data_IF_533093268367
#
_entry.id   IF_533093268367
#
_cell.length_a   1.000
_cell.length_b   1.000
_cell.length_c   1.000
_cell.angle_alpha   90.00
_cell.angle_beta   90.00
_cell.angle_gamma   90.00
#
_symmetry.space_group_name_H-M   'P 1'
#
loop_
_entity.id
_entity.type
_entity.pdbx_description
1 polymer ?
#
# COMPACT_ATOMS: atom_id res chain seq x y z
N UNK A 1 -5.72 -22.24 16.06
CA UNK A 1 -4.61 -21.69 16.85
C UNK A 1 -4.45 -20.40 15.82
N UNK A 2 -3.53 -19.44 16.05
CA UNK A 2 -3.26 -18.13 15.53
C UNK A 2 -2.45 -18.71 14.25
N UNK A 3 -2.40 -18.80 12.62
CA UNK A 3 -1.52 -19.32 11.84
C UNK A 3 -0.55 -18.57 12.48
N UNK A 4 0.58 -19.29 12.06
CA UNK A 4 1.85 -18.67 12.31
C UNK A 4 2.43 -18.29 10.74
N UNK A 5 3.47 -17.43 10.13
CA UNK A 5 3.80 -17.10 9.28
C UNK A 5 5.07 -17.01 8.91
N UNK A 6 5.91 -17.53 8.02
CA UNK A 6 6.50 -17.50 7.52
C UNK A 6 7.38 -15.70 6.81
N UNK A 7 8.33 -15.50 6.58
CA UNK A 7 8.77 -14.09 5.60
C UNK A 7 9.52 -14.39 4.74
N UNK A 8 9.39 -13.63 3.39
CA UNK A 8 10.37 -13.69 2.36
C UNK A 8 10.58 -11.95 2.05
N UNK A 9 11.47 -11.83 2.50
CA UNK A 9 11.76 -9.97 2.71
C UNK A 9 12.62 -10.08 1.17
N UNK A 10 12.40 -9.45 0.41
CA UNK A 10 12.93 -8.84 -0.69
C UNK A 10 13.31 -7.59 -1.24
N UNK A 11 14.87 -7.36 -0.80
CA UNK A 11 15.53 -5.90 0.08
C UNK A 11 16.17 -5.79 -1.32
N UNK A 12 16.35 -4.51 -2.05
CA UNK A 12 16.64 -3.77 -3.22
C UNK A 12 17.19 -2.53 -2.57
N UNK A 13 18.39 -2.67 -2.47
CA UNK A 13 19.50 -1.54 -2.17
C UNK A 13 19.68 -0.37 -3.12
N UNK A 14 20.00 -1.51 -4.25
CA UNK A 14 20.27 -0.59 -5.89
C UNK A 14 20.27 -1.39 -6.74
N UNK A 15 20.02 -0.75 -7.86
CA UNK A 15 19.86 -1.46 -9.57
C UNK A 15 20.56 -2.19 -10.26
N UNK A 16 20.97 -3.00 -9.43
CA UNK A 16 22.07 -4.89 -9.67
C UNK A 16 21.70 -6.01 -8.79
N UNK A 17 21.23 -5.28 -7.83
CA UNK A 17 21.31 -6.47 -6.76
C UNK A 17 20.03 -6.57 -5.63
N UNK A 18 19.88 -7.94 -5.65
CA UNK A 18 18.52 -8.31 -4.58
C UNK A 18 19.06 -8.76 -3.83
N UNK A 19 18.72 -8.62 -2.43
CA UNK A 19 18.88 -9.50 -1.24
C UNK A 19 17.72 -9.97 -0.82
N UNK A 20 17.72 -11.58 -0.45
CA UNK A 20 16.43 -12.27 0.34
C UNK A 20 16.63 -12.06 1.52
N UNK A 21 16.02 -11.90 2.30
CA UNK A 21 15.96 -12.38 3.98
C UNK A 21 14.59 -13.00 4.56
N UNK A 22 15.10 -14.91 4.68
CA UNK A 22 13.76 -15.56 4.81
C UNK A 22 13.87 -15.76 6.60
N UNK A 23 12.80 -15.62 6.94
CA UNK A 23 12.63 -15.51 8.32
C UNK A 23 11.14 -17.08 8.59
N UNK A 24 11.49 -17.71 9.58
CA UNK A 24 10.38 -18.40 9.70
C UNK A 24 9.19 -18.18 10.94
N UNK A 25 8.27 -18.94 11.54
CA UNK A 25 7.01 -18.05 12.07
C UNK A 25 8.11 -18.01 13.49
N UNK A 26 9.15 -18.16 14.21
CA UNK A 26 9.53 -18.12 15.12
C UNK A 26 11.14 -16.43 15.25
N UNK A 27 10.92 -16.07 13.94
CA UNK A 27 11.47 -14.90 13.31
C UNK A 27 13.07 -15.15 13.40
N UNK A 28 13.08 -16.64 13.58
CA UNK A 28 14.54 -16.91 13.34
C UNK A 28 14.74 -16.66 11.91
N UNK A 29 16.21 -16.51 11.22
CA UNK A 29 16.67 -16.23 10.37
C UNK A 29 17.04 -18.01 9.78
N UNK A 30 16.54 -17.92 8.20
CA UNK A 30 16.99 -19.16 7.39
C UNK A 30 17.61 -18.84 6.41
N UNK A 31 17.93 -17.91 6.08
CA UNK A 31 19.55 -17.81 4.88
C UNK A 31 19.11 -16.42 4.26
N UNK A 32 20.08 -16.06 3.95
CA UNK A 32 19.93 -15.07 2.80
C UNK A 32 20.42 -14.82 1.84
N UNK A 33 19.54 -15.24 0.40
CA UNK A 33 19.86 -15.60 -0.72
C UNK A 33 20.46 -14.16 -1.43
N UNK A 34 21.20 -14.20 -2.39
CA UNK A 34 21.02 -12.77 -3.21
C UNK A 34 21.81 -13.15 -4.71
N UNK A 35 20.94 -12.15 -5.23
CA UNK A 35 20.78 -12.31 -7.09
C UNK A 35 20.89 -10.88 -8.09
N UNK A 36 20.82 -11.32 -9.41
CA UNK A 36 21.07 -10.17 -9.96
C UNK A 36 19.30 -9.10 -9.55
N UNK A 37 19.62 -8.05 -10.01
CA UNK A 37 18.48 -7.30 -10.00
C UNK A 37 18.66 -6.92 -12.02
N UNK A 38 17.33 -7.63 -12.28
CA UNK A 38 17.72 -8.14 -13.91
C UNK A 38 16.88 -6.34 -14.44
N UNK A 39 15.77 -5.34 -13.83
CA UNK A 39 14.84 -4.53 -14.30
C UNK A 39 15.33 -4.03 -15.56
N UNK A 40 16.47 -3.68 -15.84
CA UNK A 40 17.25 -3.10 -17.02
C UNK A 40 16.99 -3.86 -18.42
N UNK A 41 16.68 -5.23 -18.30
CA UNK A 41 16.32 -6.31 -19.58
C UNK A 41 15.05 -6.18 -19.72
N UNK A 42 14.03 -5.98 -18.79
CA UNK A 42 12.58 -5.81 -18.43
C UNK A 42 11.84 -4.42 -18.68
N UNK A 43 12.77 -3.31 -18.81
CA UNK A 43 12.53 -1.83 -18.70
C UNK A 43 11.19 -1.88 -19.85
N UNK A 44 11.87 -1.68 -21.00
CA UNK A 44 11.14 -1.41 -22.17
C UNK A 44 9.67 -2.48 -22.44
N UNK A 45 10.00 -3.74 -22.13
CA UNK A 45 8.20 -4.22 -21.91
C UNK A 45 7.62 -3.86 -20.63
N UNK A 46 7.68 -3.65 -19.79
CA UNK A 46 7.35 -3.01 -18.82
C UNK A 46 6.90 -1.52 -18.52
N UNK A 47 7.13 -1.19 -19.46
CA UNK A 47 6.76 0.68 -19.68
C UNK A 47 5.65 0.27 -20.57
N UNK A 48 6.08 -0.44 -21.52
CA UNK A 48 5.24 -0.29 -23.01
C UNK A 48 3.56 -0.90 -22.28
N UNK A 49 3.51 -2.49 -21.57
CA UNK A 49 2.56 -2.82 -20.27
C UNK A 49 1.39 -1.71 -19.71
N UNK A 50 2.60 -0.70 -19.02
CA UNK A 50 1.82 -0.10 -18.11
C UNK A 50 1.33 1.19 -19.09
N UNK A 51 1.75 1.65 -20.09
CA UNK A 51 1.05 2.40 -21.33
C UNK A 51 0.08 2.58 -21.38
N UNK A 52 -0.16 0.98 -22.07
CA UNK A 52 -1.68 0.08 -22.08
C UNK A 52 -2.56 0.22 -20.99
N UNK A 53 -2.14 -0.17 -19.86
CA UNK A 53 -2.88 0.01 -18.36
C UNK A 53 -2.99 1.32 -18.46
N UNK A 54 -2.27 2.44 -18.13
CA UNK A 54 -2.59 3.44 -18.33
C UNK A 54 -4.05 3.60 -18.95
N UNK A 55 -4.26 3.69 -20.31
CA UNK A 55 -5.23 3.86 -21.14
C UNK A 55 -6.78 2.78 -20.16
N UNK A 56 -6.63 2.23 -19.45
CA UNK A 56 -7.23 1.15 -19.09
C UNK A 56 -7.67 -0.09 -19.96
N UNK A 57 -6.47 -0.63 -20.73
CA UNK A 57 -6.78 -1.92 -21.85
C UNK A 57 -6.34 -2.58 -22.15
N UNK A 58 -5.44 -2.96 -20.38
CA UNK A 58 -4.60 -4.27 -20.40
C UNK A 58 -5.91 -5.48 -20.91
N UNK A 59 -5.59 -6.48 -21.83
CA UNK A 59 -5.96 -8.01 -21.48
C UNK A 59 -5.86 -8.83 -20.64
N UNK A 60 -6.48 -9.58 -20.50
CA UNK A 60 -5.99 -10.91 -19.10
C UNK A 60 -4.04 -11.35 -19.39
N UNK A 61 -4.03 -11.93 -20.93
CA UNK A 61 -2.49 -12.03 -21.38
C UNK A 61 -1.58 -11.07 -21.00
N UNK A 62 -1.66 -9.43 -21.47
CA UNK A 62 -1.10 -8.73 -21.27
C UNK A 62 -0.79 -8.67 -19.26
N UNK A 63 -1.75 -8.33 -18.83
CA UNK A 63 -1.69 -8.51 -17.61
C UNK A 63 -0.63 -9.60 -16.79
N UNK A 64 -0.65 -10.79 -17.37
CA UNK A 64 -0.20 -11.59 -16.99
C UNK A 64 1.53 -11.40 -17.58
N UNK A 65 1.77 -11.09 -18.71
CA UNK A 65 2.98 -10.92 -19.10
C UNK A 65 3.74 -9.42 -18.28
N UNK A 66 2.79 -8.70 -17.63
CA UNK A 66 2.93 -7.57 -16.75
C UNK A 66 3.74 -8.34 -15.53
N UNK A 67 2.90 -8.71 -14.87
CA UNK A 67 3.36 -9.91 -13.94
C UNK A 67 4.64 -10.73 -13.67
N UNK A 68 4.60 -11.54 -14.91
CA UNK A 68 6.09 -12.09 -15.09
C UNK A 68 7.13 -11.15 -15.52
N UNK A 69 7.44 -10.44 -16.03
CA UNK A 69 7.75 -9.31 -16.34
C UNK A 69 8.57 -8.44 -14.85
N UNK A 70 7.37 -8.15 -14.51
CA UNK A 70 7.94 -7.91 -13.16
C UNK A 70 8.52 -8.50 -11.81
N UNK A 71 8.22 -10.13 -11.86
CA UNK A 71 8.76 -10.91 -11.39
C UNK A 71 9.93 -11.56 -12.01
N UNK A 72 10.52 -11.84 -13.08
CA UNK A 72 11.71 -12.13 -14.11
C UNK A 72 12.69 -10.52 -13.51
N UNK A 73 12.17 -9.43 -12.91
CA UNK A 73 13.19 -8.41 -12.36
C UNK A 73 13.46 -8.23 -11.49
N UNK A 74 12.53 -8.83 -10.58
CA UNK A 74 13.17 -9.33 -8.96
C UNK A 74 13.85 -10.63 -9.03
N UNK A 75 13.89 -11.71 -9.34
CA UNK A 75 14.08 -12.90 -9.21
C UNK A 75 15.21 -13.80 -10.66
N UNK A 76 15.97 -13.46 -10.38
CA UNK A 76 17.07 -13.86 -11.45
C UNK A 76 16.83 -15.62 -11.21
N UNK A 77 16.74 -16.44 -12.32
CA UNK A 77 16.84 -18.02 -12.23
C UNK A 77 17.18 -18.60 -10.68
N UNK A 78 18.40 -18.32 -10.10
CA UNK A 78 18.79 -19.18 -9.12
C UNK A 78 17.62 -18.28 -7.36
N UNK A 79 17.31 -16.74 -7.68
CA UNK A 79 16.09 -16.59 -6.97
C UNK A 79 14.63 -16.93 -6.92
N UNK A 80 14.64 -17.14 -8.11
CA UNK A 80 13.31 -17.08 -8.48
C UNK A 80 12.49 -19.07 -8.19
N UNK A 81 13.75 -20.21 -8.91
CA UNK A 81 13.91 -21.22 -7.72
C UNK A 81 13.80 -20.95 -6.17
N UNK A 82 14.54 -20.61 -5.84
CA UNK A 82 14.84 -20.15 -4.19
C UNK A 82 12.86 -19.88 -3.79
N UNK A 83 12.42 -19.05 -4.24
CA UNK A 83 11.23 -18.50 -3.59
C UNK A 83 10.09 -19.67 -3.89
N UNK A 84 10.41 -20.25 -5.25
CA UNK A 84 9.41 -21.48 -5.60
C UNK A 84 9.54 -22.41 -4.83
N UNK A 85 10.71 -22.41 -4.22
CA UNK A 85 10.61 -23.94 -3.17
C UNK A 85 10.43 -23.57 -2.04
N UNK A 86 10.50 -22.22 -1.33
CA UNK A 86 10.06 -21.76 -0.14
C UNK A 86 8.66 -21.65 0.12
N UNK A 87 7.72 -20.88 -1.43
CA UNK A 87 6.83 -21.05 -1.44
C UNK A 87 6.13 -22.61 -1.19
N UNK A 88 6.45 -23.48 -1.66
CA UNK A 88 6.19 -25.24 -1.67
C UNK A 88 6.31 -25.31 -0.31
N UNK A 89 7.43 -25.11 0.29
CA UNK A 89 7.73 -26.03 1.64
C UNK A 89 6.88 -24.96 2.71
N UNK A 90 6.48 -23.59 2.67
CA UNK A 90 5.54 -23.10 3.53
C UNK A 90 4.20 -23.15 3.56
N UNK A 91 3.69 -23.20 2.33
CA UNK A 91 2.53 -22.60 1.65
C UNK A 91 1.58 -24.44 1.89
N UNK A 92 2.56 -25.38 1.02
CA UNK A 92 2.07 -26.41 0.64
C UNK A 92 2.30 -27.51 1.48
N UNK A 93 3.89 -27.73 2.09
CA UNK A 93 4.10 -28.61 3.25
C UNK A 93 3.73 -28.18 4.42
N UNK A 94 4.20 -27.52 4.75
CA UNK A 94 3.61 -27.40 5.98
C UNK A 94 2.10 -26.34 6.76
N UNK A 95 1.21 -26.16 5.61
CA UNK A 95 0.18 -25.61 5.11
C UNK A 95 0.00 -23.97 6.47
N UNK A 96 0.65 -23.47 6.03
CA UNK A 96 1.79 -21.82 6.66
C UNK A 96 0.99 -20.68 6.05
N UNK A 97 0.95 -19.49 6.71
CA UNK A 97 0.90 -18.52 5.34
C UNK A 97 2.32 -17.79 5.35
N UNK A 98 2.56 -17.27 4.09
CA UNK A 98 3.65 -16.61 3.58
C UNK A 98 4.03 -14.94 3.26
N UNK A 99 4.26 -14.73 3.96
CA UNK A 99 4.64 -12.99 4.03
C UNK A 99 5.52 -12.61 2.96
N UNK A 100 5.32 -12.03 1.92
CA UNK A 100 6.06 -11.49 1.37
C UNK A 100 6.24 -9.88 1.53
N UNK A 101 7.18 -9.40 1.84
CA UNK A 101 7.76 -7.91 2.19
C UNK A 101 8.72 -7.89 1.09
N UNK A 102 8.32 -6.30 0.25
CA UNK A 102 8.89 -5.98 -1.04
C UNK A 102 9.65 -4.37 -0.07
N UNK A 103 11.06 -4.23 0.31
CA UNK A 103 11.96 -3.69 0.72
C UNK A 103 13.27 -2.59 -0.56
N UNK A 104 12.09 -1.55 -1.06
CA UNK A 104 13.00 -0.48 -1.54
C UNK A 104 13.02 0.10 -1.21
N UNK A 105 14.43 0.68 -1.22
CA UNK A 105 14.86 2.54 -0.99
C UNK A 105 14.80 3.81 -2.38
N UNK A 106 13.27 3.77 -1.71
CA UNK A 106 12.30 4.73 -2.56
C UNK A 106 13.03 6.32 -2.88
N UNK A 107 14.12 6.41 -1.70
CA UNK A 107 14.78 8.00 -2.24
C UNK A 107 16.03 7.69 -3.06
N UNK A 108 16.44 6.57 -3.28
CA UNK A 108 17.86 6.40 -4.20
C UNK A 108 17.45 5.52 -5.64
N UNK A 109 16.48 5.05 -5.44
CA UNK A 109 15.20 4.25 -6.66
C UNK A 109 13.50 4.69 -6.65
N UNK A 110 13.15 5.69 -6.82
CA UNK A 110 11.95 6.17 -6.97
C UNK A 110 10.53 5.92 -8.02
N UNK A 111 11.59 5.34 -9.47
CA UNK A 111 11.31 4.98 -10.61
C UNK A 111 10.65 3.48 -10.11
N UNK A 112 11.55 2.51 -9.77
CA UNK A 112 11.71 1.33 -9.45
C UNK A 112 10.61 1.40 -8.17
N UNK A 113 10.43 2.16 -6.97
CA UNK A 113 9.39 1.60 -6.22
C UNK A 113 8.24 2.17 -6.55
N UNK A 114 7.84 3.10 -7.59
CA UNK A 114 6.22 3.35 -7.77
C UNK A 114 6.18 2.26 -9.04
N UNK A 115 7.04 1.40 -9.08
CA UNK A 115 6.55 -0.08 -10.07
C UNK A 115 5.13 -0.39 -9.26
N UNK A 116 3.96 -1.19 -10.61
CA UNK A 116 3.15 -2.27 -9.60
C UNK A 116 3.31 -3.17 -9.25
N UNK A 117 4.18 -3.68 -8.27
CA UNK A 117 4.71 -4.67 -7.87
C UNK A 117 3.14 -6.03 -7.04
N UNK A 118 2.48 -5.30 -6.93
CA UNK A 118 1.59 -6.09 -6.38
C UNK A 118 0.74 -6.91 -7.95
N UNK A 119 0.95 -6.90 -9.17
CA UNK A 119 0.99 -7.62 -10.54
C UNK A 119 1.79 -8.71 -10.59
N UNK A 120 2.78 -8.56 -9.37
CA UNK A 120 3.88 -10.21 -8.83
C UNK A 120 2.76 -11.16 -9.09
N UNK A 121 3.25 -11.91 -10.18
CA UNK A 121 2.70 -13.44 -10.09
C UNK A 121 4.06 -14.32 -10.57
N UNK A 122 3.84 -15.82 -10.39
CA UNK A 122 4.75 -16.65 -10.65
C UNK A 122 4.89 -17.19 -12.37
N UNK A 123 6.17 -16.87 -13.25
CA UNK A 123 5.93 -17.07 -14.95
C UNK A 123 5.16 -18.83 -14.79
N UNK A 124 4.90 -18.24 -15.98
CA UNK A 124 3.82 -20.13 -16.46
C UNK A 124 5.22 -21.13 -16.47
N UNK A 125 6.55 -20.73 -16.91
CA UNK A 125 7.86 -21.86 -16.93
C UNK A 125 8.11 -22.55 -15.43
N UNK A 126 7.16 -22.04 -14.76
CA UNK A 126 8.01 -22.76 -13.65
C UNK A 126 6.72 -23.75 -13.39
N UNK A 127 5.70 -24.00 -14.03
CA UNK A 127 4.59 -24.68 -14.28
C UNK A 127 3.66 -24.98 -12.94
N UNK A 128 3.52 -23.73 -12.00
CA UNK A 128 2.74 -24.26 -11.28
C UNK A 128 1.09 -23.09 -11.26
N UNK A 129 0.97 -23.27 -12.42
CA UNK A 129 -0.52 -22.43 -12.85
C UNK A 129 -0.26 -20.92 -12.05
N UNK A 130 -0.73 -19.97 -12.51
CA UNK A 130 -0.55 -18.49 -12.28
C UNK A 130 -0.81 -18.42 -11.14
N UNK A 131 -0.30 -17.83 -9.79
CA UNK A 131 -0.24 -17.62 -8.30
C UNK A 131 0.55 -15.70 -8.47
N UNK A 132 -0.48 -15.04 -8.48
CA UNK A 132 -0.37 -14.36 -8.01
C UNK A 132 -0.19 -13.33 -6.43
N UNK A 133 0.79 -13.31 -6.53
CA UNK A 133 1.68 -12.89 -4.43
C UNK A 133 0.83 -12.41 -4.18
N UNK A 134 -0.28 -10.91 -4.65
CA UNK A 134 -1.08 -10.04 -3.89
C UNK A 134 -2.50 -10.50 -3.93
N UNK A 135 -2.66 -11.45 -4.42
CA UNK A 135 -4.09 -12.64 -4.22
C UNK A 135 -4.45 -13.37 -4.08
N UNK A 136 -3.36 -14.26 -3.81
CA UNK A 136 -2.97 -15.61 -3.16
C UNK A 136 -3.50 -15.54 -1.74
N UNK A 137 -4.62 -16.61 -1.20
CA UNK A 137 -5.14 -16.04 0.27
C UNK A 137 -4.29 -16.91 1.04
N UNK A 138 -3.13 -17.48 0.85
CA UNK A 138 -2.04 -18.14 1.60
C UNK A 138 -0.75 -16.96 1.96
N UNK A 139 -0.46 -15.86 0.82
CA UNK A 139 -0.07 -15.14 0.53
C UNK A 139 -0.44 -13.60 1.31
N UNK A 140 0.74 -12.83 1.95
CA UNK A 140 0.26 -11.50 2.64
C UNK A 140 1.51 -10.84 1.68
N UNK A 141 1.27 -10.17 0.75
CA UNK A 141 1.92 -9.29 -0.16
C UNK A 141 2.01 -7.48 0.64
N UNK A 142 3.24 -6.80 0.69
CA UNK A 142 3.54 -5.84 1.18
C UNK A 142 4.44 -4.84 0.71
N UNK A 143 4.22 -4.04 0.78
CA UNK A 143 5.21 -2.97 0.21
C UNK A 143 6.15 -2.56 2.05
N UNK A 144 6.91 -2.51 2.22
CA UNK A 144 7.79 -2.36 3.47
C UNK A 144 8.83 -1.35 3.35
N UNK A 145 8.55 -0.33 4.23
CA UNK A 145 9.73 0.89 4.23
C UNK A 145 10.29 1.10 5.27
N UNK A 146 11.76 0.77 5.63
CA UNK A 146 12.95 0.50 6.57
C UNK A 146 12.92 1.92 7.90
N UNK A 147 11.59 1.37 8.36
CA UNK A 147 11.31 2.98 9.69
C UNK A 147 12.33 2.79 10.47
N UNK A 148 13.08 3.74 11.55
CA UNK A 148 14.05 3.59 12.55
C UNK A 148 12.96 3.46 13.70
N UNK A 149 11.60 4.02 13.05
CA UNK A 149 10.92 4.25 14.21
C UNK A 149 9.63 3.07 13.90
N UNK A 150 9.16 1.84 13.92
CA UNK A 150 7.90 1.33 13.04
C UNK A 150 7.01 1.68 13.88
N UNK A 151 5.44 1.90 13.11
CA UNK A 151 4.14 2.06 13.78
C UNK A 151 4.39 0.56 14.99
N UNK A 152 3.97 1.21 16.09
CA UNK A 152 3.36 0.06 17.40
C UNK A 152 2.41 -0.69 16.60
N UNK A 153 2.34 -2.40 16.55
CA UNK A 153 0.96 -2.91 16.22
C UNK A 153 -0.58 -2.35 17.12
N UNK A 154 -1.24 -2.64 16.70
CA UNK A 154 -2.81 -2.09 17.41
C UNK A 154 -3.00 -3.18 18.62
N UNK A 155 -2.79 -2.84 19.72
CA UNK A 155 -2.62 -3.65 20.94
C UNK A 155 -3.98 -2.91 22.09
N UNK A 156 -4.76 -3.29 21.64
CA UNK A 156 -5.98 -3.27 22.54
C UNK A 156 -6.26 -3.59 24.23
N UNK A 157 -6.42 -3.23 24.94
CA UNK A 157 -6.48 -3.38 26.25
C UNK A 157 -7.65 -4.11 26.49
N UNK A 158 -7.68 -5.19 27.61
CA UNK A 158 -8.92 -4.82 28.27
C UNK A 158 -9.99 -4.17 28.00
N UNK A 159 -11.21 -4.89 27.86
CA UNK A 159 -12.20 -4.18 27.61
C UNK A 159 -12.02 -2.79 26.60
N UNK A 160 -11.18 -2.49 26.05
CA UNK A 160 -10.94 -1.07 24.82
C UNK A 160 -11.34 -2.02 23.86
N UNK A 161 -12.13 -0.46 23.16
CA UNK A 161 -12.77 -0.89 21.65
C UNK A 161 -11.57 0.06 20.63
N UNK A 162 -11.91 -0.86 19.55
CA UNK A 162 -11.30 -0.41 18.16
C UNK A 162 -11.89 1.09 17.58
N UNK A 163 -11.29 1.86 18.30
CA UNK A 163 -11.36 3.78 17.62
C UNK A 163 -11.09 3.70 16.29
N UNK A 164 -12.49 3.63 15.40
CA UNK A 164 -11.87 4.42 13.74
C UNK A 164 -12.01 5.76 14.02
N UNK A 165 -10.68 6.75 13.01
CA UNK A 165 -11.97 7.69 12.58
C UNK A 165 -11.73 7.84 11.34
N UNK A 166 -13.28 8.02 10.60
CA UNK A 166 -13.47 8.69 9.75
C UNK A 166 -13.27 10.35 9.19
N UNK A 167 -12.80 10.44 8.62
CA UNK A 167 -12.23 11.91 7.80
C UNK A 167 -12.72 11.79 6.19
N UNK A 168 -13.71 13.20 5.63
CA UNK A 168 -14.50 13.05 4.55
C UNK A 168 -14.27 14.74 4.25
N UNK A 169 -13.03 14.55 2.90
CA UNK A 169 -12.85 15.62 2.13
C UNK A 169 -13.49 15.86 0.99
N UNK A 170 -14.90 16.38 0.86
CA UNK A 170 -15.33 16.37 -0.34
C UNK A 170 -15.42 18.21 -0.54
N UNK A 171 -14.45 18.62 -1.25
CA UNK A 171 -14.63 20.24 -1.18
C UNK A 171 -15.54 20.19 -2.26
N UNK A 172 -16.81 21.73 -2.51
CA UNK A 172 -17.15 21.96 -3.57
C UNK A 172 -17.07 22.59 -5.09
N UNK A 173 -15.94 22.79 -4.81
CA UNK A 173 -14.44 23.44 -6.38
C UNK A 173 -13.40 22.15 -6.71
N UNK A 174 -13.80 20.89 -6.26
CA UNK A 174 -13.53 19.68 -7.03
C UNK A 174 -14.40 18.70 -7.68
N UNK A 175 -14.01 17.86 -7.83
CA UNK A 175 -15.18 16.60 -8.25
C UNK A 175 -15.93 15.82 -7.25
N UNK A 176 -16.57 15.27 -7.65
CA UNK A 176 -17.58 14.53 -6.54
C UNK A 176 -16.63 13.49 -5.91
N UNK A 177 -16.43 13.31 -4.62
CA UNK A 177 -16.27 12.35 -3.72
C UNK A 177 -17.42 11.53 -3.03
N UNK A 178 -16.97 10.36 -3.82
CA UNK A 178 -17.91 9.00 -3.26
C UNK A 178 -17.44 8.37 -1.37
N UNK A 179 -18.46 8.89 -0.81
CA UNK A 179 -18.32 7.92 0.40
C UNK A 179 -19.85 7.67 1.45
N UNK A 180 -20.55 8.25 0.78
CA UNK A 180 -21.83 7.32 1.63
C UNK A 180 -22.04 6.01 2.10
N UNK A 181 -21.29 4.94 0.98
CA UNK A 181 -21.59 3.39 1.30
C UNK A 181 -20.23 3.26 2.44
N UNK A 182 -19.30 4.06 2.48
CA UNK A 182 -18.31 3.65 3.87
C UNK A 182 -18.53 4.22 4.80
N UNK A 183 -19.41 5.07 4.59
CA UNK A 183 -19.52 5.62 5.85
C UNK A 183 -20.67 4.51 6.55
N UNK A 184 -21.82 4.65 5.68
CA UNK A 184 -23.28 3.87 6.07
C UNK A 184 -22.67 2.72 6.63
N UNK A 185 -21.50 1.92 5.94
CA UNK A 185 -21.25 0.75 6.49
C UNK A 185 -20.33 0.39 8.10
N UNK A 186 -19.69 1.54 7.42
CA UNK A 186 -18.98 1.88 9.10
C UNK A 186 -19.86 2.43 10.40
N UNK A 187 -20.89 3.17 9.58
CA UNK A 187 -21.87 2.96 11.21
C UNK A 187 -22.72 1.75 11.15
N UNK A 188 -23.23 1.05 10.53
CA UNK A 188 -23.61 -0.11 10.99
C UNK A 188 -22.81 -1.08 11.51
N UNK A 189 -21.60 -1.53 10.76
CA UNK A 189 -20.16 -2.13 11.64
C UNK A 189 -20.07 -1.85 12.90
N UNK A 190 -20.35 -0.36 13.54
CA UNK A 190 -20.16 -0.44 14.91
C UNK A 190 -21.73 0.09 15.73
N UNK A 191 -22.83 -0.43 14.67
CA UNK A 191 -23.86 -0.82 15.86
C UNK A 191 -23.85 -2.55 15.42
N UNK A 192 -23.44 -2.98 14.96
CA UNK A 192 -23.19 -4.57 14.85
C UNK A 192 -22.40 -5.05 16.04
N UNK A 193 -21.08 -4.43 16.17
CA UNK A 193 -19.83 -5.00 16.97
C UNK A 193 -19.83 -4.09 17.59
N UNK A 194 -21.04 -3.08 18.60
CA UNK A 194 -20.49 -2.24 19.34
C UNK A 194 -19.66 -1.87 21.07
N UNK A 195 -19.63 -3.43 21.21
CA UNK A 195 -18.62 -4.00 22.28
C UNK A 195 -17.63 -3.67 21.85
N UNK A 196 -16.90 -3.72 20.32
CA UNK A 196 -15.26 -4.15 20.31
C UNK A 196 -15.35 -2.83 19.29
N UNK A 197 -16.11 -2.67 18.45
CA UNK A 197 -15.43 -1.00 17.67
C UNK A 197 -16.24 0.27 17.85
N UNK A 198 -15.58 1.43 18.36
CA UNK A 198 -15.89 2.68 17.99
C UNK A 198 -15.77 3.13 16.92
N UNK A 199 -17.14 4.08 16.40
CA UNK A 199 -16.70 5.30 15.14
C UNK A 199 -16.54 6.46 16.10
N UNK A 200 -15.47 6.80 16.42
CA UNK A 200 -15.23 8.66 16.51
C UNK A 200 -16.08 9.65 15.32
N UNK A 201 -16.66 10.40 16.14
CA UNK A 201 -17.44 11.35 15.42
C UNK A 201 -17.19 11.62 13.82
N UNK A 202 -17.77 11.37 12.63
CA UNK A 202 -17.30 11.44 11.13
C UNK A 202 -16.79 12.90 11.23
N UNK A 203 -15.54 13.09 10.45
CA UNK A 203 -15.13 14.58 10.10
C UNK A 203 -15.81 15.05 8.49
N UNK A 204 -16.43 16.04 8.39
CA UNK A 204 -17.06 16.16 7.28
C UNK A 204 -17.63 17.85 7.20
N UNK A 205 -16.47 18.88 6.93
CA UNK A 205 -15.25 18.34 5.91
C UNK A 205 -14.01 18.04 6.99
N UNK A 206 -13.22 17.69 6.19
CA UNK A 206 -11.64 16.99 6.52
C UNK A 206 -11.16 18.18 6.80
N UNK A 207 -11.08 18.61 7.62
CA UNK A 207 -10.15 20.60 7.96
C UNK A 207 -8.83 20.19 9.03
N UNK A 208 -7.97 20.70 8.84
CA UNK A 208 -6.26 20.57 9.66
C UNK A 208 -7.18 20.68 11.18
N UNK A 209 -8.24 21.37 11.56
CA UNK A 209 -8.47 21.93 12.65
C UNK A 209 -9.58 20.29 13.24
N UNK A 210 -10.51 20.06 12.76
CA UNK A 210 -11.02 18.90 12.92
C UNK A 210 -10.44 17.14 12.36
N UNK A 211 -9.69 17.32 12.02
CA UNK A 211 -8.03 15.98 12.10
C UNK A 211 -7.94 16.43 13.14
N UNK A 212 -6.80 17.62 13.84
CA UNK A 212 -6.57 17.08 15.19
C UNK A 212 -7.08 17.43 16.25
N UNK A 213 -8.02 17.59 16.38
CA UNK A 213 -9.31 17.62 17.17
C UNK A 213 -9.90 15.48 17.10
N UNK A 214 -9.80 14.89 16.00
CA UNK A 214 -10.25 13.76 16.35
C UNK A 214 -9.11 12.70 16.73
N UNK A 215 -7.58 13.42 16.44
CA UNK A 215 -6.12 12.57 16.65
C UNK A 215 -6.44 12.75 18.32
N UNK A 216 -6.82 13.77 18.60
CA UNK A 216 -6.83 13.75 20.47
C UNK A 216 -7.50 12.46 20.74
N UNK A 217 -8.59 12.08 20.06
CA UNK A 217 -9.06 11.10 21.05
C UNK A 217 -8.23 9.71 20.50
N UNK A 218 -7.17 9.93 19.82
CA UNK A 218 -6.25 8.74 19.96
C UNK A 218 -6.87 7.24 18.66
N UNK A 219 -7.25 7.83 17.86
CA UNK A 219 -7.98 6.68 16.86
C UNK A 219 -6.94 5.60 16.51
N UNK A 220 -7.15 4.36 16.78
CA UNK A 220 -6.45 3.07 15.56
C UNK A 220 -6.28 3.15 14.61
N UNK A 221 -7.07 3.43 13.80
CA UNK A 221 -7.34 3.51 12.48
C UNK A 221 -8.14 4.99 11.79
N UNK A 222 -7.04 5.48 11.22
CA UNK A 222 -7.52 6.70 10.08
C UNK A 222 -7.87 6.63 8.94
N UNK A 223 -9.01 6.61 8.36
CA UNK A 223 -9.34 6.54 6.96
C UNK A 223 -9.94 8.16 6.66
N UNK A 224 -9.02 7.91 5.69
CA UNK A 224 -9.29 9.21 4.78
C UNK A 224 -9.90 9.19 3.49
N UNK A 225 -11.22 10.12 3.52
CA UNK A 225 -11.95 9.82 1.60
C UNK A 225 -11.76 11.40 1.39
N UNK A 226 -11.11 11.66 0.21
CA UNK A 226 -11.28 12.72 -0.28
C UNK A 226 -10.02 12.64 -2.37
N UNK A 227 -9.51 13.87 -1.79
CA UNK A 227 -9.08 13.97 -3.70
C UNK A 227 -7.69 14.04 -3.75
N UNK A 228 -6.87 13.04 -4.38
CA UNK A 228 -5.49 13.54 -4.82
C UNK A 228 -4.77 13.88 -5.68
N UNK A 229 -3.73 14.13 -5.57
CA UNK A 229 -3.48 14.45 -7.29
C UNK A 229 -1.58 14.54 -6.73
N UNK A 230 -0.83 14.50 -8.12
CA UNK A 230 0.58 14.48 -8.13
C UNK A 230 0.60 16.22 -9.11
N UNK A 231 1.36 17.39 -8.54
CA UNK A 231 1.85 18.27 -9.02
C UNK A 231 3.24 18.21 -8.91
N UNK A 232 4.00 18.85 -10.20
CA UNK A 232 5.60 19.27 -10.10
C UNK A 232 5.31 20.81 -9.76
N UNK A 233 5.85 21.09 -8.03
CA UNK A 233 5.90 21.86 -7.85
C UNK A 233 7.54 22.39 -7.56
N UNK A 234 7.78 23.22 -8.37
CA UNK A 234 9.19 24.10 -8.64
C UNK A 234 10.62 22.38 -9.01
N UNK A 235 9.84 21.51 -9.79
CA UNK A 235 10.77 21.24 -10.17
C UNK A 235 10.65 19.35 -9.03
N UNK A 236 10.12 19.08 -8.12
CA UNK A 236 9.58 17.98 -7.55
C UNK A 236 8.28 17.63 -7.65
N UNK A 237 8.00 16.51 -8.30
CA UNK A 237 7.04 15.98 -8.61
C UNK A 237 6.62 15.40 -6.64
N UNK A 238 5.16 15.77 -6.62
CA UNK A 238 5.41 15.43 -5.05
C UNK A 238 3.42 14.92 -4.86
N UNK A 239 3.17 14.36 -4.20
CA UNK A 239 1.50 13.91 -4.04
C UNK A 239 1.42 14.51 -2.81
N UNK A 240 -0.16 15.25 -3.19
CA UNK A 240 -0.38 16.21 -2.38
C UNK A 240 -2.27 15.76 -2.23
N UNK A 241 -2.74 16.02 -1.14
CA UNK A 241 -4.24 15.72 -0.50
C UNK A 241 -5.04 17.39 -0.44
N UNK A 242 -6.30 16.72 -1.02
CA UNK A 242 -7.18 18.00 -0.90
C UNK A 242 -7.79 18.21 0.47
N UNK A 243 -7.34 18.90 1.92
CA UNK A 243 -7.91 18.92 2.60
C UNK A 243 -9.27 19.90 2.68
N UNK A 244 -10.71 20.00 3.55
CA UNK A 244 -11.51 21.22 3.65
C UNK A 244 -10.97 22.70 4.06
N UNK A 245 -11.55 23.17 3.33
CA UNK A 245 -11.36 25.13 4.15
C UNK A 245 -12.53 25.57 3.89
N UNK A 246 -12.76 26.06 5.39
CA UNK A 246 -14.05 26.46 5.22
C UNK A 246 -13.98 28.42 4.59
N UNK A 247 -15.01 28.33 3.45
CA UNK A 247 -14.80 30.23 3.26
C UNK A 247 -16.18 30.78 3.41
N UNK A 248 -16.67 31.28 4.41
CA UNK A 248 -18.11 31.67 4.74
C UNK A 248 -18.86 30.24 4.68
N UNK A 249 -19.53 30.50 3.80
CA UNK A 249 -20.64 29.37 3.73
C UNK A 249 -20.37 27.74 3.00
N UNK A 250 -18.96 27.99 1.98
CA UNK A 250 -18.63 26.95 1.46
C UNK A 250 -17.23 26.23 1.86
N UNK A 251 -17.40 25.08 1.75
CA UNK A 251 -16.05 24.31 1.72
C UNK A 251 -15.29 24.07 0.10
N UNK A 252 -14.42 25.17 0.74
CA UNK A 252 -13.22 24.46 -0.52
C UNK A 252 -12.12 23.72 -0.32
N UNK A 253 -11.40 23.41 -1.46
CA UNK A 253 -9.76 22.75 -1.39
C UNK A 253 -8.78 23.30 -0.78
N UNK A 254 -8.17 22.92 -0.04
CA UNK A 254 -6.84 23.35 0.13
C UNK A 254 -6.03 22.33 0.48
N UNK A 255 -5.01 22.07 -0.76
CA UNK A 255 -3.84 21.24 -1.02
C UNK A 255 -2.90 21.15 -0.38
N UNK A 256 -2.31 19.91 0.12
CA UNK A 256 -1.38 19.94 1.02
C UNK A 256 -0.50 19.03 0.32
N UNK A 257 1.03 19.22 1.18
CA UNK A 257 1.57 18.17 0.25
C UNK A 257 1.95 16.93 1.33
N UNK A 258 2.61 15.45 1.12
CA UNK A 258 2.64 14.35 2.04
C UNK A 258 3.52 14.99 3.28
N UNK A 259 4.32 15.91 2.71
CA UNK A 259 4.84 16.44 4.55
C UNK A 259 3.89 17.09 5.16
N UNK A 260 2.64 17.74 4.39
CA UNK A 260 2.06 19.00 5.99
C UNK A 260 1.87 17.80 6.21
N UNK A 261 0.56 16.52 5.25
CA UNK A 261 -0.56 16.14 5.85
C UNK A 261 0.20 14.58 6.67
N UNK A 262 1.44 14.34 6.37
CA UNK A 262 2.02 13.22 7.41
C UNK A 262 2.32 13.96 8.72
N UNK A 263 2.51 15.23 9.01
CA UNK A 263 2.54 16.24 10.07
C UNK A 263 1.54 16.43 10.97
N UNK A 264 0.63 16.14 10.48
CA UNK A 264 -0.99 16.15 11.47
C UNK A 264 -0.66 14.83 12.05
N UNK A 265 -0.02 13.60 12.12
CA UNK A 265 0.22 12.38 12.70
C UNK A 265 1.28 12.53 13.64
N UNK A 266 1.81 13.97 14.03
CA UNK A 266 3.01 13.90 14.89
C UNK A 266 2.32 14.04 16.53
N UNK A 267 1.51 14.13 16.56
CA UNK A 267 0.95 14.34 17.99
C UNK A 267 0.26 12.54 18.22
N UNK A 268 0.16 12.36 17.39
CA UNK A 268 -0.85 10.73 17.38
C UNK A 268 -0.54 10.24 16.23
N UNK A 269 -0.23 8.83 16.56
CA UNK A 269 0.27 8.58 15.33
C UNK A 269 -0.37 7.16 14.86
N UNK A 270 -1.89 6.79 14.08
CA UNK A 270 -3.00 5.48 14.20
C UNK A 270 -2.17 4.28 13.64
N UNK A 271 -2.29 3.32 14.25
CA UNK A 271 -1.62 2.26 13.59
C UNK A 271 -1.91 1.53 11.85
N UNK A 272 -3.03 1.94 11.43
CA UNK A 272 -3.33 1.85 10.25
C UNK A 272 -3.87 3.77 9.99
N UNK A 273 -3.31 3.76 8.40
CA UNK A 273 -4.03 4.87 7.94
C UNK A 273 -4.25 4.61 6.74
N UNK A 274 -5.68 4.83 6.45
CA UNK A 274 -6.16 4.30 4.98
C UNK A 274 -6.65 5.69 4.21
N UNK A 275 -6.23 5.52 2.83
CA UNK A 275 -6.24 6.54 1.92
C UNK A 275 -7.13 6.51 1.15
N UNK A 276 -8.13 6.64 1.17
CA UNK A 276 -8.99 6.37 -0.47
C UNK A 276 -8.84 7.87 -1.38
N UNK A 277 -7.90 8.04 -1.24
CA UNK A 277 -7.93 9.29 -2.65
C UNK A 277 -8.42 9.22 -3.97
N UNK A 278 -9.17 9.90 -4.63
CA UNK A 278 -9.48 9.96 -5.80
C UNK A 278 -8.40 10.78 -6.81
N UNK A 279 -7.37 10.39 -7.48
CA UNK A 279 -6.54 10.97 -8.36
C UNK A 279 -7.53 11.38 -9.25
N UNK A 280 -7.93 12.97 -9.32
CA UNK A 280 -8.23 13.79 -10.05
C UNK A 280 -8.07 13.61 -11.67
N UNK A 281 -8.66 12.69 -12.27
CA UNK A 281 -8.83 12.71 -13.70
C UNK A 281 -7.57 12.45 -15.03
N UNK A 282 -6.78 12.62 -14.54
CA UNK A 282 -5.56 12.86 -15.17
C UNK A 282 -4.46 12.58 -14.59
N UNK A 283 -3.75 11.29 -14.54
CA UNK A 283 -2.17 11.10 -14.99
C UNK A 283 -1.69 9.55 -14.95
N UNK A 284 -0.92 9.81 -15.43
CA UNK A 284 -0.61 8.35 -15.92
C UNK A 284 -0.60 6.88 -14.68
N UNK A 285 -0.67 6.12 -15.26
CA UNK A 285 -0.63 4.24 -14.53
C UNK A 285 0.69 4.48 -13.45
N UNK A 286 1.84 4.92 -14.02
CA UNK A 286 2.99 4.92 -13.39
C UNK A 286 3.08 6.27 -12.20
N UNK A 287 1.95 7.07 -12.40
CA UNK A 287 2.21 7.89 -11.32
C UNK A 287 0.88 8.00 -10.33
N UNK A 288 0.08 6.88 -11.05
CA UNK A 288 -1.18 6.82 -10.37
C UNK A 288 -0.24 5.26 -8.36
N UNK A 289 0.54 4.86 -9.06
CA UNK A 289 1.03 4.10 -8.17
C UNK A 289 2.50 4.74 -7.31
N UNK A 290 2.49 6.18 -7.48
CA UNK A 290 3.64 7.03 -7.00
C UNK A 290 2.48 7.23 -5.59
N UNK A 291 1.00 7.77 -5.90
CA UNK A 291 0.15 8.14 -4.98
C UNK A 291 -0.33 7.64 -3.63
N UNK A 292 0.79 6.34 -3.30
CA UNK A 292 0.15 5.89 -2.26
C UNK A 292 0.79 5.12 -1.41
N UNK A 293 2.10 5.37 -2.30
CA UNK A 293 4.03 5.14 -1.21
C UNK A 293 4.11 5.93 -0.26
#
# INVERSE_FOLDING_TARGET
MPKSYYIYRICLKNNHHVEIEKYDDAKKSLGRPSGGFCYQEKQQEIQQLLEVASNHQLTEEQTCQLGEALFNSLFDSTLGQDFINFYFQVVQEKEQNLRIELDIDEQEMPEIAALPWEFLCLPEKANQGTIWLATDPNLVFSRRRALWNPAKPIQLAEGEKLRIALAISAPENEGHVEYAEVQEYLEELTKEQSEEIELLPIINPATKIEIDRVLEKKPHIFHFIGHGRFEDEAGKIGGQIALGTKRGKKVLAKWVNAKLFAGLFARHRPGIVVLQACEGGKQSASEAFRGVA
#
